data_IF_647059909475
#
_entry.id   IF_647059909475
#
_cell.length_a   1.000
_cell.length_b   1.000
_cell.length_c   1.000
_cell.angle_alpha   90.00
_cell.angle_beta   90.00
_cell.angle_gamma   90.00
#
_symmetry.space_group_name_H-M   'P 1'
#
loop_
_entity.id
_entity.type
_entity.pdbx_description
1 polymer ?
#
# COMPACT_ATOMS: atom_id res chain seq x y z
N UNK A 1 -8.48 -14.40 6.70
CA UNK A 1 -8.18 -13.64 6.04
C UNK A 1 -8.15 -13.06 4.92
N UNK A 2 -7.50 -13.21 4.00
CA UNK A 2 -7.02 -13.03 2.54
C UNK A 2 -8.03 -12.45 2.14
N UNK A 3 -9.57 -13.55 1.68
CA UNK A 3 -10.66 -12.96 1.62
C UNK A 3 -11.19 -11.97 1.91
N UNK A 4 -11.74 -11.43 2.88
CA UNK A 4 -11.91 -9.86 3.58
C UNK A 4 -10.88 -8.76 3.23
N UNK A 5 -9.16 -8.69 3.38
CA UNK A 5 -8.46 -8.41 2.84
C UNK A 5 -8.72 -7.39 1.46
N UNK A 6 -8.59 -8.86 0.61
CA UNK A 6 -8.75 -8.47 -0.97
C UNK A 6 -9.90 -7.65 -1.58
N UNK A 7 -11.29 -7.94 -0.57
CA UNK A 7 -12.62 -7.61 -0.83
C UNK A 7 -12.23 -5.80 -0.57
N UNK A 8 -12.18 -5.79 0.92
CA UNK A 8 -11.88 -4.11 1.16
C UNK A 8 -10.71 -3.15 0.20
N UNK A 9 -9.49 -4.10 0.04
CA UNK A 9 -8.82 -3.14 -0.85
C UNK A 9 -9.48 -3.00 -2.46
N UNK A 10 -10.17 -4.33 -3.00
CA UNK A 10 -11.12 -4.34 -4.50
C UNK A 10 -11.99 -3.10 -4.25
N UNK A 11 -12.89 -2.79 -3.24
CA UNK A 11 -13.90 -1.88 -3.14
C UNK A 11 -13.50 -0.09 -2.31
N UNK A 12 -12.53 -0.13 -2.20
CA UNK A 12 -11.40 1.15 -1.42
C UNK A 12 -10.95 1.91 -2.67
N UNK A 13 -10.63 2.93 -2.28
CA UNK A 13 -10.39 4.09 -3.28
C UNK A 13 -8.87 4.72 -3.27
N UNK A 14 -8.87 4.50 -1.77
CA UNK A 14 -8.25 4.92 -1.03
C UNK A 14 -7.48 4.05 0.09
N UNK A 15 -6.66 4.14 0.84
CA UNK A 15 -6.45 3.50 2.10
C UNK A 15 -5.51 4.37 3.30
N UNK A 16 -6.39 4.39 4.51
CA UNK A 16 -6.10 5.43 5.21
C UNK A 16 -5.52 4.32 6.80
N UNK A 17 -4.38 5.07 7.35
CA UNK A 17 -3.79 4.49 8.70
C UNK A 17 -4.23 5.43 9.90
N UNK A 18 -4.61 4.98 10.85
CA UNK A 18 -5.01 5.96 12.29
C UNK A 18 -3.93 5.28 12.96
N UNK A 19 -3.33 6.21 13.81
CA UNK A 19 -2.55 5.78 15.55
C UNK A 19 -3.07 4.40 15.63
N UNK A 20 -2.19 3.68 15.92
CA UNK A 20 -2.76 2.17 16.19
C UNK A 20 -1.46 1.27 16.19
N UNK A 21 -1.70 -0.40 16.85
CA UNK A 21 -0.47 -0.99 17.42
C UNK A 21 -0.41 -1.67 16.36
N UNK A 22 0.12 -3.13 16.10
CA UNK A 22 0.79 -3.85 15.47
C UNK A 22 -0.50 -4.30 14.16
N UNK A 23 -1.17 -4.31 14.41
CA UNK A 23 -2.21 -4.97 13.52
C UNK A 23 -1.92 -3.97 12.54
N UNK A 24 -2.30 -2.92 13.07
CA UNK A 24 -2.43 -1.60 11.97
C UNK A 24 -1.20 -1.69 10.87
N UNK A 25 0.11 -1.54 11.61
CA UNK A 25 1.66 -1.46 11.05
C UNK A 25 1.33 -3.02 9.56
N UNK A 26 0.71 -3.78 10.16
CA UNK A 26 0.71 -5.44 9.28
C UNK A 26 0.02 -4.81 8.11
N UNK A 27 -1.14 -4.60 8.03
CA UNK A 27 -2.26 -3.96 6.96
C UNK A 27 -1.57 -2.70 6.76
N UNK A 28 -1.32 -1.80 7.03
CA UNK A 28 -0.19 -0.79 6.46
C UNK A 28 0.81 -1.24 5.51
N UNK A 29 1.72 -1.93 5.98
CA UNK A 29 2.85 -2.62 4.97
C UNK A 29 2.29 -3.52 4.23
N UNK A 30 1.79 -4.10 4.25
CA UNK A 30 0.83 -5.19 3.28
C UNK A 30 0.43 -4.42 1.81
N UNK A 31 -0.36 -3.38 2.34
CA UNK A 31 -1.11 -2.67 1.51
C UNK A 31 0.41 -1.60 0.47
N UNK A 32 0.76 -1.02 1.62
CA UNK A 32 2.37 -0.39 0.75
C UNK A 32 2.90 -1.43 -0.33
N UNK A 33 3.04 -3.06 0.12
CA UNK A 33 3.61 -3.78 -1.04
C UNK A 33 3.18 -4.09 -1.80
N UNK A 34 1.88 -4.00 -1.93
CA UNK A 34 1.32 -4.49 -3.28
C UNK A 34 0.40 -2.88 -3.84
N UNK A 35 1.25 -1.88 -3.55
CA UNK A 35 1.49 -0.52 -4.68
C UNK A 35 3.01 -0.79 -4.94
N UNK A 36 3.78 -0.89 -4.17
CA UNK A 36 5.40 -1.51 -4.67
C UNK A 36 4.99 -2.30 -6.11
N UNK A 37 4.33 -3.43 -5.61
CA UNK A 37 4.44 -3.93 -6.77
C UNK A 37 3.68 -4.19 -8.35
N UNK A 38 2.60 -3.09 -7.93
CA UNK A 38 1.89 -2.86 -9.31
C UNK A 38 0.28 -3.23 -9.31
N UNK A 39 0.30 -3.64 -8.18
CA UNK A 39 -1.13 -4.56 -8.03
C UNK A 39 -2.36 -3.57 -7.71
N UNK A 40 -2.04 -2.38 -7.08
CA UNK A 40 -3.09 -1.27 -6.84
C UNK A 40 -2.21 0.00 -7.11
N UNK A 41 -2.63 0.76 -7.47
CA UNK A 41 -2.51 2.20 -8.12
C UNK A 41 -3.09 2.91 -6.55
N UNK A 42 -3.72 2.69 -5.71
CA UNK A 42 -5.04 3.37 -5.14
C UNK A 42 -3.86 4.18 -3.66
N UNK A 43 -4.00 5.36 -3.51
CA UNK A 43 -3.09 6.23 -2.46
C UNK A 43 -3.13 5.81 -1.33
N UNK A 44 -1.84 5.60 -0.38
CA UNK A 44 -1.63 5.29 1.33
C UNK A 44 -1.87 6.28 2.08
N UNK A 45 -2.47 7.09 2.87
CA UNK A 45 -2.72 8.11 4.16
C UNK A 45 -2.34 7.48 5.06
N UNK A 46 -1.46 8.17 6.39
CA UNK A 46 -1.49 7.99 7.27
C UNK A 46 -1.74 9.66 7.59
N UNK A 47 -2.32 9.41 8.70
CA UNK A 47 -3.00 10.12 9.68
C UNK A 47 -1.75 10.51 11.39
N UNK A 48 -1.38 11.51 10.97
CA UNK A 48 0.08 11.82 11.70
C UNK A 48 -0.48 12.65 13.05
N UNK A 49 -1.44 12.05 13.69
CA UNK A 49 -1.45 12.37 15.31
C UNK A 49 -0.59 12.51 16.10
N UNK A 50 -0.04 14.24 16.38
CA UNK A 50 0.89 14.21 17.12
C UNK A 50 2.28 13.64 16.85
N UNK A 51 2.52 13.60 15.52
CA UNK A 51 3.87 13.00 15.15
C UNK A 51 3.74 11.61 15.69
N UNK A 52 2.97 11.05 16.01
CA UNK A 52 2.60 9.19 15.95
C UNK A 52 4.02 8.35 15.14
N UNK A 53 3.68 9.01 14.07
CA UNK A 53 4.15 8.36 12.26
C UNK A 53 5.42 8.76 12.36
N UNK A 54 5.74 9.91 13.23
CA UNK A 54 7.58 10.32 13.03
C UNK A 54 8.50 9.60 12.41
N UNK A 55 8.30 8.38 13.81
CA UNK A 55 9.53 7.51 13.79
C UNK A 55 9.78 6.54 12.36
N UNK A 56 8.63 6.28 11.91
CA UNK A 56 8.10 5.37 11.00
C UNK A 56 8.74 5.90 9.80
N UNK A 57 8.18 6.69 9.50
CA UNK A 57 8.67 7.96 8.24
C UNK A 57 9.95 8.26 8.11
N UNK A 58 10.45 8.52 9.44
CA UNK A 58 12.14 8.89 9.16
C UNK A 58 12.62 7.33 8.96
N UNK A 59 12.15 6.27 9.66
CA UNK A 59 12.92 4.66 9.04
C UNK A 59 12.75 4.58 7.39
N UNK A 60 11.75 4.72 7.17
CA UNK A 60 11.78 4.75 5.53
C UNK A 60 12.33 5.32 4.49
N UNK A 61 12.71 6.68 5.47
CA UNK A 61 13.61 7.99 4.70
C UNK A 61 15.47 6.99 4.37
N UNK A 62 15.19 6.62 5.91
CA UNK A 62 16.38 6.07 5.66
C UNK A 62 16.62 5.03 5.07
N UNK A 63 15.73 3.99 4.69
CA UNK A 63 15.40 2.73 4.02
C UNK A 63 15.55 3.02 2.43
N UNK A 64 15.04 3.83 2.06
CA UNK A 64 15.60 4.76 0.66
C UNK A 64 17.16 5.15 0.52
N UNK A 65 17.56 6.18 1.84
CA UNK A 65 19.08 6.32 2.03
C UNK A 65 19.71 5.36 1.49
N UNK A 66 19.61 4.25 2.43
CA UNK A 66 20.38 2.70 2.48
C UNK A 66 20.10 2.04 0.46
N UNK A 67 19.11 2.10 -0.14
CA UNK A 67 19.09 1.71 -1.46
C UNK A 67 18.28 0.23 -0.99
N UNK A 68 17.23 0.32 0.33
CA UNK A 68 16.32 -0.86 0.01
C UNK A 68 14.71 -0.22 -0.20
N UNK A 69 14.52 0.90 -0.43
CA UNK A 69 13.09 1.61 -1.40
C UNK A 69 13.66 2.41 -2.34
N UNK A 70 12.83 2.15 -3.53
CA UNK A 70 13.17 3.26 -3.87
C UNK A 70 12.42 4.49 -3.73
N UNK A 71 12.98 5.44 -4.23
CA UNK A 71 12.44 7.21 -4.08
C UNK A 71 10.83 7.30 -4.46
N UNK A 72 10.54 6.38 -5.58
CA UNK A 72 9.25 6.54 -5.98
C UNK A 72 8.57 5.39 -5.03
N UNK A 73 8.69 4.36 -4.91
CA UNK A 73 8.17 3.49 -3.74
C UNK A 73 8.21 4.50 -2.42
N UNK A 74 8.97 5.34 -2.00
CA UNK A 74 8.41 6.18 -0.94
C UNK A 74 7.50 6.91 -0.95
N UNK A 75 7.39 7.38 -2.53
CA UNK A 75 6.05 8.28 -2.51
C UNK A 75 4.43 8.00 -2.50
N UNK A 76 4.32 6.56 -2.81
CA UNK A 76 3.28 5.46 -2.24
C UNK A 76 2.60 5.63 -0.74
N UNK A 77 3.26 6.34 0.08
CA UNK A 77 3.09 6.81 1.04
C UNK A 77 2.75 8.28 1.53
N UNK A 78 1.17 8.93 1.92
CA UNK A 78 0.81 10.19 1.53
C UNK A 78 0.76 10.67 3.17
N UNK A 79 1.29 11.71 4.07
CA UNK A 79 1.35 11.94 5.48
C UNK A 79 0.58 13.12 5.55
N UNK A 80 -0.09 13.83 6.42
CA UNK A 80 -0.96 14.54 7.23
C UNK A 80 -0.94 14.27 8.56
N UNK A 81 -1.34 15.95 9.46
CA UNK A 81 -1.12 16.19 10.60
C UNK A 81 -3.16 16.04 10.92
N UNK A 82 -3.69 16.64 9.83
CA UNK A 82 -5.34 16.71 9.79
C UNK A 82 -5.61 15.93 8.75
N UNK A 83 -7.47 15.55 8.84
CA UNK A 83 -7.67 14.74 8.21
C UNK A 83 -8.42 15.79 6.88
N UNK A 84 -8.02 16.47 7.18
CA UNK A 84 -9.13 17.58 5.73
C UNK A 84 -7.78 17.57 5.49
N UNK A 85 -6.54 18.17 5.52
CA UNK A 85 -5.00 18.11 4.77
C UNK A 85 -4.78 16.51 4.26
N UNK A 86 -5.03 15.87 4.92
CA UNK A 86 -4.66 13.59 4.16
C UNK A 86 -5.88 13.89 3.15
N UNK A 87 -7.35 14.52 3.37
CA UNK A 87 -7.55 13.93 2.29
C UNK A 87 -7.69 15.08 1.06
N UNK A 88 -6.98 16.31 1.20
CA UNK A 88 -6.79 16.90 -0.04
C UNK A 88 -5.27 16.70 -0.80
N UNK A 89 -4.58 16.06 -0.30
CA UNK A 89 -3.21 15.02 -0.43
C UNK A 89 -3.39 14.07 -1.23
N UNK A 90 -4.82 13.11 -0.66
CA UNK A 90 -4.98 12.23 -1.45
C UNK A 90 -5.87 12.51 -2.85
N UNK A 91 -6.07 13.02 -2.61
CA UNK A 91 -7.16 13.71 -3.89
C UNK A 91 -6.00 14.36 -5.28
N UNK A 92 -5.27 14.78 -4.97
CA UNK A 92 -4.00 14.93 -5.52
C UNK A 92 -3.28 13.90 -5.72
N UNK A 93 -2.83 12.75 -5.46
CA UNK A 93 -2.29 11.96 -5.67
C UNK A 93 -2.32 11.34 -7.06
N UNK A 94 -0.90 11.36 -7.68
CA UNK A 94 -0.62 10.22 -8.47
C UNK A 94 0.58 9.41 -8.63
N UNK A 95 0.15 8.34 -9.00
CA UNK A 95 0.74 7.09 -8.60
C UNK A 95 2.24 7.30 -9.21
N UNK A 96 3.84 7.12 -8.74
CA UNK A 96 5.01 7.05 -9.68
C UNK A 96 5.34 5.28 -9.57
N UNK A 97 5.15 4.95 -10.91
CA UNK A 97 5.22 3.43 -11.23
C UNK A 97 6.84 3.37 -11.54
N UNK A 98 7.37 3.03 -10.03
CA UNK A 98 8.97 2.53 -10.97
C UNK A 98 8.68 1.17 -11.69
N UNK A 99 9.10 0.92 -12.75
CA UNK A 99 9.11 0.16 -13.78
C UNK A 99 9.90 -1.81 -13.45
N UNK A 100 9.55 -1.97 -12.18
CA UNK A 100 10.40 -2.95 -11.71
C UNK A 100 9.43 -4.38 -11.57
N UNK A 101 8.52 -4.67 -12.35
CA UNK A 101 7.86 -5.71 -12.31
C UNK A 101 6.85 -5.40 -13.76
N UNK A 102 6.56 -6.79 -14.36
CA UNK A 102 5.21 -6.48 -15.30
C UNK A 102 4.07 -6.02 -14.41
N UNK A 103 2.92 -5.66 -14.83
CA UNK A 103 1.99 -5.34 -14.43
C UNK A 103 1.07 -6.35 -13.98
N UNK A 104 1.38 -6.52 -12.56
CA UNK A 104 0.51 -8.18 -11.77
C UNK A 104 -1.31 -7.28 -11.72
N UNK A 105 -2.03 -7.54 -12.45
CA UNK A 105 -2.92 -6.90 -12.57
C UNK A 105 -3.95 -8.11 -11.74
N UNK A 106 -4.86 -7.92 -11.33
CA UNK A 106 -5.76 -8.62 -9.92
C UNK A 106 -5.92 -9.44 -11.12
N UNK A 107 -5.79 -10.10 -12.31
CA UNK A 107 -6.61 -10.73 -13.41
C UNK A 107 -5.95 -12.10 -13.19
N UNK A 108 -4.40 -11.56 -12.76
CA UNK A 108 -3.02 -12.85 -12.76
C UNK A 108 -3.18 -13.66 -11.26
N UNK A 109 -3.70 -12.74 -10.33
CA UNK A 109 -4.40 -13.88 -8.92
C UNK A 109 -5.38 -14.93 -9.40
N UNK A 110 -6.35 -14.34 -10.01
CA UNK A 110 -7.45 -15.25 -10.31
C UNK A 110 -7.35 -16.91 -11.30
N UNK A 111 -6.23 -16.12 -12.12
CA UNK A 111 -5.78 -16.98 -13.16
C UNK A 111 -4.63 -17.84 -12.59
N UNK A 112 -3.77 -17.57 -11.32
CA UNK A 112 -3.14 -18.78 -11.07
C UNK A 112 -3.45 -19.66 -9.96
N UNK A 113 -4.74 -18.74 -9.46
CA UNK A 113 -5.55 -19.67 -8.29
C UNK A 113 -6.74 -20.74 -8.68
N UNK A 114 -7.00 -20.34 -9.94
CA UNK A 114 -8.23 -21.33 -11.07
C UNK A 114 -6.87 -21.97 -11.54
N UNK A 115 -5.97 -21.79 -12.00
CA UNK A 115 -4.88 -23.09 -12.29
C UNK A 115 -4.70 -23.81 -11.15
N UNK A 116 -4.23 -23.48 -10.08
CA UNK A 116 -4.08 -24.44 -8.89
C UNK A 116 -5.16 -25.30 -8.19
N UNK A 117 -6.66 -24.40 -8.55
CA UNK A 117 -7.49 -25.62 -8.20
C UNK A 117 -7.85 -26.71 -9.63
N UNK A 118 -7.48 -26.25 -10.99
CA UNK A 118 -7.69 -27.23 -12.14
C UNK A 118 -6.87 -28.35 -11.86
N UNK A 119 -5.88 -27.98 -11.30
CA UNK A 119 -4.83 -29.40 -11.02
C UNK A 119 -5.18 -30.33 -9.89
N UNK A 120 -5.56 -29.57 -9.04
CA UNK A 120 -6.28 -30.34 -7.91
C UNK A 120 -7.95 -31.60 -8.14
N UNK A 121 -7.87 -31.24 -9.29
CA UNK A 121 -9.41 -31.70 -9.53
C UNK A 121 -9.03 -32.79 -10.75
N UNK A 122 -7.92 -33.24 -11.11
CA UNK A 122 -7.30 -34.43 -12.25
C UNK A 122 -6.97 -35.51 -11.64
#
# INVERSE_FOLDING_TARGET
>A
MHQRKAEMARQADAFIALPGGYGTLEELLEIITWAQLGIHDKPVGLLNVDGYYNSLLAFMDKAVDEGFVTPAARHIIVSAHTAQELMCKLEEYVPEHCGVAPKLSWEMEQQLVNTAKSDISR
#
